data_IF_366988385284
#
_entry.id   IF_366988385284
#
_cell.length_a   1.000
_cell.length_b   1.000
_cell.length_c   1.000
_cell.angle_alpha   90.00
_cell.angle_beta   90.00
_cell.angle_gamma   90.00
#
_symmetry.space_group_name_H-M   'P 1'
#
loop_
_entity.id
_entity.type
_entity.pdbx_description
1 polymer ?
#
# COMPACT_ATOMS: atom_id res chain seq x y z
N UNK A 1 0.37 -17.59 27.25
CA UNK A 1 -0.17 -16.06 27.08
C UNK A 1 -0.59 -16.23 25.78
N UNK A 2 -2.29 -15.71 26.28
CA UNK A 2 -2.97 -15.27 25.00
C UNK A 2 -2.50 -14.02 24.14
N UNK A 3 -1.84 -14.17 23.06
CA UNK A 3 -1.96 -12.62 22.12
C UNK A 3 -2.89 -12.54 21.76
N UNK A 4 -3.71 -11.46 22.43
CA UNK A 4 -5.26 -10.81 21.87
C UNK A 4 -4.54 -9.91 20.68
N UNK A 5 -4.92 -10.65 19.30
CA UNK A 5 -4.91 -9.66 18.13
C UNK A 5 -5.91 -8.39 18.96
N UNK A 6 -5.62 -6.95 19.26
CA UNK A 6 -5.89 -5.81 19.29
C UNK A 6 -6.28 -4.92 17.78
N UNK A 7 -7.00 -5.51 16.80
CA UNK A 7 -7.49 -4.56 15.92
C UNK A 7 -8.20 -3.66 16.17
N UNK A 8 -8.15 -2.29 16.52
CA UNK A 8 -8.83 -1.69 16.58
C UNK A 8 -10.31 -1.02 15.88
N UNK A 9 -10.98 -1.11 17.07
CA UNK A 9 -12.49 -0.83 16.49
C UNK A 9 -12.51 1.07 16.20
N UNK A 10 -11.36 1.50 15.91
CA UNK A 10 -11.03 2.92 15.96
C UNK A 10 -11.63 3.24 14.50
N UNK A 11 -11.14 2.93 13.50
CA UNK A 11 -11.43 3.58 11.94
C UNK A 11 -12.63 3.55 10.93
N UNK A 12 -12.77 4.65 11.04
CA UNK A 12 -13.55 5.34 9.91
C UNK A 12 -12.88 5.67 8.52
N UNK A 13 -13.05 5.21 7.17
CA UNK A 13 -12.75 6.22 6.59
C UNK A 13 -13.39 7.05 5.81
N UNK A 14 -13.18 8.07 5.19
CA UNK A 14 -13.73 9.07 4.57
C UNK A 14 -12.66 9.37 3.56
N UNK A 15 -12.70 9.31 1.95
CA UNK A 15 -11.91 9.54 1.19
C UNK A 15 -12.36 11.00 0.50
N UNK A 16 -12.01 12.03 0.62
CA UNK A 16 -12.23 12.84 -0.09
C UNK A 16 -10.83 13.79 -0.38
N UNK A 17 -9.91 13.43 -1.20
CA UNK A 17 -8.79 14.11 -2.05
C UNK A 17 -7.22 13.07 -2.50
N UNK A 18 -7.28 12.16 -2.55
CA UNK A 18 -6.00 11.44 -3.08
C UNK A 18 -5.27 12.39 -4.35
N UNK A 19 -6.28 13.11 -4.81
CA UNK A 19 -5.53 14.21 -6.21
C UNK A 19 -5.07 15.28 -5.86
N UNK A 20 -5.35 15.75 -4.65
CA UNK A 20 -4.66 17.02 -3.71
C UNK A 20 -3.44 16.97 -3.71
N UNK A 21 -3.08 15.76 -2.47
CA UNK A 21 -2.26 15.36 -1.91
C UNK A 21 -0.67 15.15 -2.89
N UNK A 22 -1.02 14.49 -3.95
CA UNK A 22 0.11 14.09 -5.01
C UNK A 22 1.29 15.72 -5.25
N UNK A 23 0.73 16.81 -5.29
CA UNK A 23 1.42 18.06 -5.92
C UNK A 23 2.21 18.43 -5.08
N UNK A 24 1.92 18.59 -3.33
CA UNK A 24 2.25 19.35 -2.54
C UNK A 24 3.93 18.52 -1.57
N UNK A 25 4.16 16.60 -2.35
CA UNK A 25 5.26 16.27 -1.98
C UNK A 25 6.53 16.62 -2.73
N UNK A 26 6.29 17.09 -3.96
CA UNK A 26 6.95 16.75 -4.93
C UNK A 26 8.04 18.25 -5.15
N UNK A 27 8.44 19.04 -4.11
CA UNK A 27 9.58 19.56 -4.36
C UNK A 27 10.89 19.36 -4.05
N UNK A 28 11.06 18.06 -5.28
CA UNK A 28 11.84 17.96 -5.64
C UNK A 28 11.52 18.18 -7.53
N UNK A 29 12.49 19.22 -8.11
CA UNK A 29 12.15 19.06 -9.42
C UNK A 29 13.52 18.49 -9.49
N UNK A 30 13.50 17.42 -10.57
CA UNK A 30 14.62 16.57 -11.53
C UNK A 30 15.78 17.67 -11.98
N UNK A 31 16.54 17.72 -11.69
CA UNK A 31 17.97 18.26 -12.15
C UNK A 31 18.62 17.46 -12.91
N UNK A 32 18.11 17.09 -14.34
CA UNK A 32 18.78 16.23 -15.13
C UNK A 32 17.91 16.09 -16.85
N UNK A 33 18.75 16.72 -17.94
CA UNK A 33 17.81 16.32 -18.99
C UNK A 33 18.24 14.92 -19.20
N UNK A 34 17.27 14.16 -18.96
CA UNK A 34 17.30 12.65 -19.53
C UNK A 34 16.28 12.26 -20.54
N UNK A 35 16.29 12.48 -22.06
CA UNK A 35 15.23 11.69 -22.57
C UNK A 35 14.46 10.78 -22.80
N UNK A 36 13.78 10.92 -21.53
CA UNK A 36 13.05 9.82 -21.59
C UNK A 36 11.88 9.58 -22.73
N UNK A 37 12.37 8.16 -23.69
CA UNK A 37 11.86 8.04 -24.58
C UNK A 37 10.22 7.56 -24.39
N UNK A 38 9.62 7.25 -25.66
CA UNK A 38 8.82 7.43 -25.68
C UNK A 38 7.34 6.06 -25.62
N UNK A 39 8.08 5.55 -24.52
CA UNK A 39 7.43 4.20 -24.02
C UNK A 39 7.20 4.53 -22.26
N UNK A 40 6.71 5.73 -22.05
CA UNK A 40 6.15 6.27 -20.61
C UNK A 40 4.68 5.75 -20.93
N UNK A 41 3.95 5.21 -19.75
CA UNK A 41 2.16 5.55 -19.94
C UNK A 41 1.94 6.81 -20.18
N UNK A 42 0.67 7.17 -20.51
CA UNK A 42 0.53 8.26 -21.22
C UNK A 42 -0.22 8.93 -19.65
N UNK A 43 -0.22 8.35 -18.80
CA UNK A 43 -0.47 9.30 -17.42
C UNK A 43 0.74 9.80 -16.80
N UNK A 44 1.51 9.09 -17.09
CA UNK A 44 3.32 9.10 -16.33
C UNK A 44 3.86 10.87 -17.53
N UNK A 45 3.24 10.44 -19.05
CA UNK A 45 3.77 11.71 -19.46
C UNK A 45 2.85 12.89 -19.57
N UNK A 46 1.70 12.53 -18.87
CA UNK A 46 1.23 13.71 -18.27
C UNK A 46 1.43 14.27 -16.88
N UNK A 47 1.83 13.99 -16.03
CA UNK A 47 2.45 14.03 -14.55
C UNK A 47 3.80 14.99 -14.89
N UNK A 48 4.66 14.30 -16.31
CA UNK A 48 5.88 14.94 -16.58
C UNK A 48 5.94 16.51 -17.38
N UNK A 49 4.55 16.53 -17.51
CA UNK A 49 4.58 17.69 -18.81
C UNK A 49 4.36 19.02 -17.67
N UNK A 50 3.95 19.38 -17.01
CA UNK A 50 4.05 20.53 -16.31
C UNK A 50 5.51 21.35 -16.76
N UNK A 51 5.03 22.11 -17.45
CA UNK A 51 5.83 22.69 -18.56
C UNK A 51 6.52 23.68 -17.10
N UNK A 52 7.38 24.41 -17.30
CA UNK A 52 8.11 24.86 -17.00
C UNK A 52 7.61 26.41 -17.30
N UNK A 53 6.67 27.46 -16.24
CA UNK A 53 6.45 28.66 -16.51
C UNK A 53 7.39 29.40 -17.24
N UNK A 54 7.53 30.03 -18.38
CA UNK A 54 8.02 31.40 -19.36
C UNK A 54 8.75 32.26 -18.41
N UNK A 55 9.82 31.81 -17.99
CA UNK A 55 10.46 32.98 -17.68
C UNK A 55 11.60 33.56 -18.78
N UNK A 56 10.39 34.46 -18.87
CA UNK A 56 11.21 35.67 -19.55
C UNK A 56 10.49 36.82 -19.58
N UNK A 57 10.98 37.51 -18.95
CA UNK A 57 10.52 39.17 -18.79
C UNK A 57 10.38 39.80 -17.92
N UNK A 58 10.99 40.77 -17.76
CA UNK A 58 11.65 41.98 -17.10
C UNK A 58 11.22 42.74 -15.95
N UNK A 59 12.26 43.40 -15.60
CA UNK A 59 13.19 44.07 -14.73
C UNK A 59 12.33 45.54 -14.63
N UNK A 60 12.27 46.21 -13.29
CA UNK A 60 11.88 47.66 -13.06
C UNK A 60 10.66 47.94 -12.10
N UNK A 61 10.94 48.01 -11.13
CA UNK A 61 10.70 49.50 -10.14
C UNK A 61 9.44 48.82 -8.93
N UNK A 62 9.57 49.19 -7.95
CA UNK A 62 8.78 50.09 -6.91
C UNK A 62 8.45 49.55 -6.10
N UNK A 63 8.73 49.55 -4.88
CA UNK A 63 8.42 49.63 -3.72
C UNK A 63 6.88 49.99 -3.24
N UNK A 64 6.11 49.48 -2.84
CA UNK A 64 5.08 50.10 -1.72
C UNK A 64 3.92 48.50 -0.65
N UNK A 65 4.84 48.89 0.38
CA UNK A 65 4.14 47.94 1.57
C UNK A 65 2.32 48.06 1.34
N UNK A 66 1.65 46.69 1.18
CA UNK A 66 0.73 46.81 1.33
C UNK A 66 0.62 45.64 2.06
N UNK A 67 0.21 45.49 3.65
CA UNK A 67 -0.17 44.16 4.44
C UNK A 67 -1.57 43.78 3.86
N UNK A 68 -1.46 42.59 2.97
CA UNK A 68 -2.79 42.15 2.64
C UNK A 68 -3.16 40.74 3.45
N UNK A 69 -4.01 41.11 4.55
CA UNK A 69 -4.67 39.90 5.57
C UNK A 69 -4.85 39.25 4.09
N UNK A 70 -4.35 37.87 4.49
CA UNK A 70 -4.67 36.76 4.00
C UNK A 70 -6.40 36.24 3.94
N UNK A 71 -6.94 36.51 3.57
CA UNK A 71 -8.67 36.45 3.71
C UNK A 71 -8.08 34.63 4.25
N UNK A 72 -8.55 33.94 5.16
CA UNK A 72 -8.99 32.59 4.89
C UNK A 72 -9.97 32.09 4.12
N UNK A 73 -9.80 31.30 3.00
CA UNK A 73 -10.72 30.91 1.94
C UNK A 73 -11.77 29.90 3.12
N UNK A 74 -12.92 30.45 2.51
CA UNK A 74 -13.56 29.49 3.70
C UNK A 74 -14.33 27.94 3.09
N UNK A 75 -13.75 27.13 3.24
CA UNK A 75 -14.04 25.80 2.48
C UNK A 75 -15.76 26.08 2.68
N UNK A 76 -16.35 25.29 1.42
CA UNK A 76 -17.47 25.38 1.28
C UNK A 76 -18.25 24.63 2.42
N UNK A 77 -19.33 25.32 2.64
CA UNK A 77 -19.80 24.37 4.19
C UNK A 77 -20.43 23.02 3.71
N UNK A 78 -20.16 21.96 3.03
CA UNK A 78 -20.22 20.74 2.59
C UNK A 78 -19.11 20.08 3.16
N UNK A 79 -17.93 20.91 3.51
CA UNK A 79 -16.27 20.11 4.15
C UNK A 79 -16.25 20.65 5.75
N UNK A 80 -17.33 21.27 5.75
CA UNK A 80 -16.89 21.31 7.58
C UNK A 80 -17.20 20.04 8.06
N UNK A 81 -16.21 19.43 8.56
CA UNK A 81 -16.13 18.00 8.97
C UNK A 81 -16.95 18.34 10.28
N UNK A 82 -17.72 17.58 10.57
CA UNK A 82 -18.17 16.95 12.12
C UNK A 82 -17.47 17.25 13.12
N UNK A 83 -17.85 17.93 13.94
CA UNK A 83 -17.09 17.95 15.45
C UNK A 83 -16.57 17.11 16.17
N UNK A 84 -16.93 15.16 15.72
CA UNK A 84 -16.61 14.09 16.19
C UNK A 84 -15.15 14.05 15.54
N UNK A 85 -14.73 14.08 14.61
CA UNK A 85 -13.71 13.98 13.90
C UNK A 85 -12.32 15.00 14.16
N UNK A 86 -11.02 14.22 14.47
CA UNK A 86 -10.41 14.92 14.87
C UNK A 86 -9.93 15.69 13.64
N UNK A 87 -9.72 16.85 13.22
CA UNK A 87 -9.16 17.22 12.30
C UNK A 87 -7.74 18.12 11.87
N UNK A 88 -7.15 17.34 13.26
CA UNK A 88 -5.71 17.67 13.26
C UNK A 88 -5.08 16.54 12.99
N UNK A 89 -3.84 16.26 12.38
CA UNK A 89 -2.69 15.16 12.21
C UNK A 89 -2.57 14.84 14.02
N UNK A 90 -2.37 13.51 14.60
CA UNK A 90 -2.29 13.01 15.55
C UNK A 90 -1.18 12.22 15.36
N UNK A 91 0.11 12.68 15.42
CA UNK A 91 1.62 12.23 15.27
C UNK A 91 1.67 11.26 15.90
N UNK A 92 0.81 10.91 17.19
CA UNK A 92 0.92 9.83 18.23
C UNK A 92 0.49 9.25 17.76
N UNK A 93 -0.47 9.26 16.80
CA UNK A 93 -1.48 7.85 16.40
C UNK A 93 -0.32 7.01 15.57
N UNK A 94 -0.51 5.71 15.27
CA UNK A 94 0.05 4.63 13.95
C UNK A 94 -0.98 5.05 12.62
N UNK A 95 -0.01 5.77 12.17
CA UNK A 95 -1.52 6.01 10.95
C UNK A 95 -1.75 5.34 9.98
N UNK A 96 -1.62 3.79 10.20
CA UNK A 96 -2.37 2.43 9.52
C UNK A 96 -3.32 2.51 10.34
N UNK A 97 -3.63 2.18 11.24
CA UNK A 97 -4.65 1.94 12.70
C UNK A 97 -5.00 3.20 13.36
N UNK A 98 -4.85 4.02 13.46
CA UNK A 98 -5.01 5.36 14.45
C UNK A 98 -4.78 5.12 16.03
N UNK A 99 -4.57 4.03 16.30
CA UNK A 99 -4.01 3.22 17.73
C UNK A 99 -2.74 4.28 18.58
N UNK A 100 -2.66 3.92 18.96
CA UNK A 100 -1.25 4.81 19.98
C UNK A 100 -0.23 4.37 19.20
N UNK A 101 0.98 5.06 18.98
CA UNK A 101 2.04 4.83 17.56
C UNK A 101 3.12 4.44 18.92
N UNK A 102 3.68 2.98 19.11
CA UNK A 102 5.00 3.05 19.55
C UNK A 102 6.17 3.24 18.65
N UNK A 103 6.56 4.43 19.45
CA UNK A 103 8.02 5.06 18.88
C UNK A 103 7.54 5.73 17.47
N UNK A 104 9.24 6.14 16.80
CA UNK A 104 8.91 6.58 15.46
C UNK A 104 9.57 5.50 14.30
N UNK A 105 8.93 4.43 14.04
CA UNK A 105 9.20 3.25 13.28
C UNK A 105 8.51 3.68 12.12
N UNK A 106 9.65 3.35 10.97
CA UNK A 106 9.53 2.90 9.30
C UNK A 106 7.97 2.45 9.52
N UNK A 107 7.58 2.60 8.36
CA UNK A 107 6.27 1.61 7.74
C UNK A 107 7.13 0.75 6.55
N UNK A 108 6.91 -0.43 6.84
CA UNK A 108 7.08 -1.38 6.05
C UNK A 108 5.91 -1.93 5.40
N UNK A 109 6.21 -2.18 3.84
CA UNK A 109 5.48 -3.09 3.18
C UNK A 109 6.33 -4.36 2.41
N UNK A 110 5.65 -5.19 2.19
CA UNK A 110 6.46 -6.67 2.01
C UNK A 110 5.20 -7.29 1.23
N UNK A 111 5.73 -7.43 -0.24
CA UNK A 111 5.09 -8.30 -1.00
C UNK A 111 5.05 -10.13 -0.90
N UNK A 112 3.69 -10.09 -0.94
CA UNK A 112 3.49 -11.62 -0.40
C UNK A 112 2.46 -11.96 -1.76
N UNK A 113 3.13 -13.50 -2.18
CA UNK A 113 2.22 -13.96 -3.25
C UNK A 113 0.98 -14.54 -3.00
N UNK A 114 0.19 -14.46 -3.67
CA UNK A 114 -1.35 -15.10 -3.37
C UNK A 114 -1.71 -16.12 -4.84
N UNK A 115 -1.06 -16.72 -5.46
CA UNK A 115 -1.33 -17.35 -6.57
C UNK A 115 -1.92 -18.76 -5.94
N UNK A 116 -3.26 -19.69 -6.30
CA UNK A 116 -3.69 -20.89 -6.07
C UNK A 116 -4.16 -21.43 -7.46
N UNK A 117 -3.59 -21.08 -8.19
CA UNK A 117 -4.00 -21.81 -9.80
C UNK A 117 -3.74 -23.83 -9.93
N UNK A 118 -3.16 -23.88 -9.26
CA UNK A 118 -2.87 -26.04 -9.00
C UNK A 118 -2.33 -25.75 -7.69
N UNK A 119 -2.02 -27.25 -7.31
CA UNK A 119 -1.40 -27.70 -6.32
C UNK A 119 -0.01 -27.49 -6.29
N UNK A 120 0.35 -27.50 -7.50
CA UNK A 120 2.38 -26.74 -7.57
C UNK A 120 1.98 -25.67 -7.59
N UNK A 121 1.35 -24.84 -8.03
CA UNK A 121 1.43 -23.21 -8.12
C UNK A 121 0.41 -23.15 -6.86
N UNK A 122 0.46 -23.19 -5.59
CA UNK A 122 0.20 -22.69 -4.58
C UNK A 122 0.64 -22.22 -3.50
N UNK A 123 0.39 -20.83 -3.51
CA UNK A 123 1.04 -19.70 -2.32
C UNK A 123 0.51 -19.94 -0.91
N UNK A 124 -0.88 -19.95 -0.93
CA UNK A 124 -2.14 -20.48 0.20
C UNK A 124 -1.61 -22.01 1.35
N UNK A 125 -2.23 -21.64 2.46
CA UNK A 125 -2.03 -20.34 2.94
C UNK A 125 -0.88 -19.40 3.16
N UNK A 126 -0.73 -18.51 3.32
CA UNK A 126 0.29 -17.63 3.68
C UNK A 126 0.42 -17.59 5.19
N UNK A 127 1.47 -17.49 4.80
CA UNK A 127 2.27 -17.17 6.82
C UNK A 127 2.38 -15.67 6.77
N UNK A 128 1.86 -15.14 8.56
CA UNK A 128 2.46 -13.87 8.62
C UNK A 128 1.09 -12.64 8.49
N UNK A 129 0.74 -12.97 7.34
CA UNK A 129 -0.16 -11.82 7.04
C UNK A 129 -1.46 -11.22 7.75
N UNK A 130 -1.51 -12.30 8.78
CA UNK A 130 -2.84 -11.58 9.88
C UNK A 130 -2.31 -10.49 10.95
N UNK A 131 -0.82 -10.34 10.74
CA UNK A 131 -0.29 -8.87 12.04
C UNK A 131 -0.25 -7.96 11.10
N UNK A 132 -1.03 -7.71 9.82
CA UNK A 132 -0.37 -6.87 9.20
C UNK A 132 -1.93 -5.51 9.52
N UNK A 133 -1.20 -4.40 9.56
CA UNK A 133 -2.00 -2.91 10.54
C UNK A 133 -2.56 -3.03 9.06
N UNK A 134 -2.51 -3.55 7.43
CA UNK A 134 -2.99 -3.35 6.21
C UNK A 134 -2.75 -4.40 5.44
N UNK A 135 -3.50 -4.76 5.03
CA UNK A 135 -3.28 -5.91 3.69
C UNK A 135 -3.57 -5.11 2.66
N UNK A 136 -2.95 -4.91 1.76
CA UNK A 136 -3.51 -4.82 0.09
C UNK A 136 -2.97 -5.84 -0.87
N UNK A 137 -4.64 -5.43 -1.20
CA UNK A 137 -4.78 -6.91 -2.65
C UNK A 137 -5.39 -6.24 -3.97
N UNK A 138 -3.94 -6.28 -5.16
CA UNK A 138 -4.43 -6.08 -5.95
C UNK A 138 -4.15 -6.96 -7.32
N UNK A 139 -4.96 -6.64 -8.76
CA UNK A 139 -4.77 -7.50 -9.89
C UNK A 139 -3.43 -7.30 -10.24
N UNK A 140 -2.61 -8.40 -11.08
CA UNK A 140 -1.38 -8.43 -11.13
C UNK A 140 -1.33 -9.52 -12.83
N UNK A 141 -0.51 -9.33 -13.38
CA UNK A 141 -0.12 -10.01 -14.56
C UNK A 141 -1.12 -11.65 -14.51
N UNK A 142 -1.39 -12.00 -15.45
CA UNK A 142 -2.15 -13.31 -15.64
C UNK A 142 -3.51 -13.52 -15.02
N UNK A 143 -3.31 -12.54 -14.55
CA UNK A 143 -5.17 -12.18 -13.52
C UNK A 143 -5.26 -12.74 -12.50
N UNK A 144 -4.05 -13.08 -11.94
CA UNK A 144 -3.58 -13.40 -10.40
C UNK A 144 -3.46 -12.27 -9.82
N UNK A 145 -3.89 -12.16 -8.44
CA UNK A 145 -3.47 -11.17 -7.65
C UNK A 145 -2.39 -11.18 -6.43
N UNK A 146 -1.44 -10.23 -5.80
CA UNK A 146 -0.72 -10.54 -4.95
C UNK A 146 -1.35 -9.40 -3.95
N UNK A 147 -0.52 -9.80 -2.64
CA UNK A 147 -0.82 -8.77 -1.35
C UNK A 147 0.77 -8.23 -1.27
N UNK A 148 0.08 -6.81 -0.51
CA UNK A 148 1.12 -5.98 0.15
C UNK A 148 0.51 -6.44 1.14
N UNK A 149 1.35 -6.75 2.21
CA UNK A 149 1.41 -6.93 3.87
C UNK A 149 1.82 -5.15 4.75
N UNK A 150 1.38 -4.34 5.13
CA UNK A 150 1.72 -2.85 5.54
C UNK A 150 1.87 -2.62 7.14
N UNK A 151 2.89 -2.99 7.68
CA UNK A 151 3.07 -3.00 9.31
C UNK A 151 3.76 -1.59 9.53
N UNK A 152 3.67 -0.97 10.32
CA UNK A 152 3.71 0.31 10.83
C UNK A 152 4.97 0.42 11.74
N UNK A 153 5.48 -0.83 12.33
CA UNK A 153 6.79 -1.38 12.78
C UNK A 153 7.26 -2.95 12.12
N UNK A 154 8.91 -2.62 11.91
CA UNK A 154 9.42 -3.79 11.42
C UNK A 154 9.36 -4.98 12.65
N UNK A 155 9.24 -4.45 13.37
CA UNK A 155 9.22 -5.22 15.33
C UNK A 155 7.65 -6.46 14.96
N UNK A 156 6.73 -5.78 14.53
CA UNK A 156 5.58 -6.43 14.28
C UNK A 156 5.26 -7.23 13.18
N UNK A 157 6.58 -7.47 12.36
CA UNK A 157 6.59 -8.30 10.95
C UNK A 157 7.27 -9.70 11.80
N UNK A 158 6.01 -10.56 11.87
CA UNK A 158 6.34 -12.15 12.07
C UNK A 158 7.10 -13.11 11.38
N UNK A 159 7.07 -14.41 10.80
CA UNK A 159 7.85 -14.52 9.48
C UNK A 159 6.75 -14.37 8.46
N UNK A 160 7.30 -14.24 7.40
CA UNK A 160 5.98 -13.47 6.46
C UNK A 160 6.29 -14.36 4.85
N UNK A 161 5.54 -14.72 4.51
CA UNK A 161 5.36 -14.96 3.05
C UNK A 161 4.54 -16.00 2.48
N UNK A 162 4.70 -16.79 1.47
CA UNK A 162 5.52 -16.34 0.68
C UNK A 162 6.02 -14.96 -0.16
N UNK A 163 7.02 -14.41 -0.23
CA UNK A 163 7.43 -13.51 -0.95
C UNK A 163 7.35 -13.48 -1.96
N UNK A 164 7.45 -12.36 -2.75
CA UNK A 164 7.34 -12.20 -4.04
C UNK A 164 7.31 -10.56 -5.13
N UNK A 165 7.78 -10.65 -5.84
CA UNK A 165 8.25 -9.60 -7.12
C UNK A 165 7.21 -8.26 -6.44
N UNK A 166 8.05 -7.22 -6.72
CA UNK A 166 7.58 -5.98 -6.31
C UNK A 166 6.77 -5.33 -7.76
N UNK A 167 5.76 -4.86 -7.82
CA UNK A 167 4.89 -3.94 -8.38
C UNK A 167 4.50 -2.37 -8.42
N UNK A 168 4.65 -1.58 -8.98
CA UNK A 168 4.65 -0.01 -9.03
C UNK A 168 3.15 0.11 -8.41
N UNK A 169 1.98 -0.42 -8.59
CA UNK A 169 0.58 -0.08 -8.13
C UNK A 169 0.78 -0.21 -6.90
N UNK A 170 1.49 -1.56 -5.93
CA UNK A 170 1.66 -1.16 -4.43
C UNK A 170 2.61 -0.04 -3.98
N UNK A 171 3.35 0.55 -4.68
CA UNK A 171 4.67 1.07 -4.73
C UNK A 171 3.86 2.90 -4.37
N UNK A 172 3.37 3.03 -5.45
CA UNK A 172 2.32 4.44 -5.19
C UNK A 172 1.73 4.45 -3.69
N UNK A 173 0.76 3.53 -3.54
CA UNK A 173 0.24 3.51 -2.23
C UNK A 173 1.21 3.25 -0.80
N UNK A 174 2.23 2.88 -0.93
CA UNK A 174 3.32 2.83 0.48
C UNK A 174 4.06 4.37 -0.19
N UNK A 175 4.22 4.75 -1.03
CA UNK A 175 4.90 6.18 -1.10
C UNK A 175 4.81 7.45 -0.56
N UNK A 176 3.10 7.49 -0.08
CA UNK A 176 3.07 8.73 1.00
C UNK A 176 3.63 8.44 2.29
N UNK A 177 3.50 7.37 2.15
CA UNK A 177 4.21 6.85 3.90
C UNK A 177 6.11 6.88 4.16
N UNK A 178 6.40 7.00 2.84
CA UNK A 178 7.69 6.82 3.18
C UNK A 178 8.23 5.49 3.47
N UNK A 179 7.44 4.42 2.81
CA UNK A 179 7.62 3.42 3.44
C UNK A 179 8.80 2.47 2.50
N UNK A 180 9.62 1.30 3.77
CA UNK A 180 9.90 0.43 3.09
C UNK A 180 9.71 -0.44 1.91
N UNK A 181 9.93 -0.55 1.11
CA UNK A 181 9.65 -1.66 0.01
C UNK A 181 9.89 -2.67 -0.16
N UNK A 182 9.83 -4.11 0.37
CA UNK A 182 10.16 -5.01 0.46
C UNK A 182 9.44 -6.16 -0.28
N UNK A 183 10.45 -7.06 -0.90
CA UNK A 183 9.96 -7.98 -1.86
C UNK A 183 11.16 -8.54 -2.81
N UNK A 184 10.84 -9.84 -3.48
CA UNK A 184 12.05 -10.32 -4.05
C UNK A 184 11.55 -10.12 -5.84
N UNK A 185 12.60 -9.61 -6.50
CA UNK A 185 12.56 -9.40 -7.91
C UNK A 185 11.24 -8.23 -8.32
N UNK A 186 11.68 -7.74 -9.17
CA UNK A 186 10.43 -6.30 -9.45
C UNK A 186 10.12 -6.68 -11.15
N UNK A 187 8.88 -6.14 -11.62
CA UNK A 187 8.18 -5.76 -13.25
C UNK A 187 9.51 -5.00 -13.24
N UNK A 188 10.09 -4.55 -14.69
CA UNK A 188 10.45 -3.59 -15.58
C UNK A 188 9.38 -2.21 -15.07
N UNK A 189 8.35 -2.64 -15.52
CA UNK A 189 7.44 -1.29 -14.89
C UNK A 189 7.81 -0.80 -13.35
N UNK A 190 7.88 -1.91 -12.74
CA UNK A 190 7.90 -1.34 -11.27
C UNK A 190 9.43 -0.48 -11.18
N UNK A 191 10.73 -0.98 -11.70
CA UNK A 191 11.85 -0.53 -11.55
C UNK A 191 11.80 0.81 -12.21
N UNK A 192 11.41 1.18 -13.56
CA UNK A 192 11.00 2.27 -14.14
C UNK A 192 10.24 3.16 -13.12
N UNK A 193 9.28 3.02 -12.21
CA UNK A 193 8.73 4.02 -11.29
C UNK A 193 9.60 4.48 -10.33
N UNK A 194 10.19 3.07 -9.92
CA UNK A 194 11.16 3.74 -8.87
C UNK A 194 12.21 4.79 -9.25
N UNK A 195 13.06 4.69 -10.08
CA UNK A 195 13.30 5.33 -11.09
C UNK A 195 13.23 6.71 -11.32
N UNK A 196 11.97 7.02 -11.66
CA UNK A 196 10.83 8.29 -11.95
C UNK A 196 10.98 9.10 -10.80
N UNK A 197 10.42 8.20 -9.38
CA UNK A 197 10.33 8.76 -8.70
C UNK A 197 11.05 8.54 -7.60
N UNK A 198 12.73 8.81 -7.46
CA UNK A 198 13.96 8.37 -6.96
C UNK A 198 14.04 7.90 -5.63
N UNK A 199 13.13 6.18 -5.58
CA UNK A 199 12.55 5.58 -4.17
C UNK A 199 13.71 4.48 -4.24
N UNK A 200 14.48 4.50 -4.95
CA UNK A 200 15.64 3.27 -4.61
C UNK A 200 16.14 3.37 -3.61
N UNK A 201 16.46 3.93 -2.62
CA UNK A 201 16.75 4.23 -1.01
C UNK A 201 16.15 3.66 -0.46
N UNK A 202 14.89 3.03 -0.54
CA UNK A 202 13.95 2.34 0.15
C UNK A 202 13.66 1.13 -0.21
N UNK A 203 13.62 0.68 -1.64
CA UNK A 203 13.35 -0.44 -2.61
C UNK A 203 14.52 -1.52 -2.08
N UNK A 204 13.98 -2.55 -1.23
CA UNK A 204 14.63 -4.11 -0.83
C UNK A 204 14.04 -4.99 -1.90
N UNK A 205 15.02 -5.79 -2.84
CA UNK A 205 13.89 -6.60 -3.73
C UNK A 205 14.72 -7.38 -4.59
N UNK A 206 16.36 -7.41 -4.46
CA UNK A 206 17.48 -7.83 -4.84
C UNK A 206 17.47 -7.99 -6.61
N UNK A 207 16.73 -8.18 -7.40
CA UNK A 207 16.49 -7.83 -8.84
C UNK A 207 16.36 -7.04 -9.07
N UNK A 208 17.25 -5.68 -10.38
CA UNK A 208 16.52 -4.56 -10.83
C UNK A 208 16.99 -4.58 -12.57
N UNK A 209 16.40 -3.66 -12.59
CA UNK A 209 16.32 -3.51 -14.40
C UNK A 209 17.36 -2.10 -14.46
N UNK A 210 17.94 -1.49 -15.97
CA UNK A 210 18.50 -0.20 -16.39
C UNK A 210 19.58 0.07 -15.52
N UNK A 211 20.36 -1.05 -14.48
CA UNK A 211 20.86 -0.57 -13.62
C UNK A 211 20.84 0.30 -12.25
N UNK A 212 19.59 -0.16 -12.18
CA UNK A 212 19.47 0.78 -11.22
C UNK A 212 19.31 0.38 -9.95
N UNK A 213 20.25 1.38 -8.80
CA UNK A 213 20.33 0.54 -7.34
C UNK A 213 19.26 -0.12 -6.74
N UNK A 214 19.47 -0.96 -6.44
CA UNK A 214 18.75 -2.08 -5.62
C UNK A 214 19.40 -2.91 -4.24
N UNK A 215 18.89 -3.05 -3.80
CA UNK A 215 18.92 -3.34 -2.47
C UNK A 215 18.75 -4.79 -2.02
N UNK A 216 19.87 -5.89 -1.60
CA UNK A 216 19.88 -7.07 -1.49
C UNK A 216 18.14 -7.74 -0.95
N UNK A 217 17.22 -8.41 -0.55
CA UNK A 217 16.71 -9.11 -0.17
C UNK A 217 17.42 -10.03 0.85
N UNK A 218 16.65 -10.51 2.26
CA UNK A 218 17.47 -11.47 2.85
C UNK A 218 16.41 -12.18 3.01
N UNK A 219 16.20 -13.37 2.94
CA UNK A 219 15.29 -14.25 3.01
C UNK A 219 15.54 -16.04 3.25
N UNK A 220 15.02 -16.86 3.72
CA UNK A 220 14.87 -18.04 3.90
C UNK A 220 14.31 -19.06 3.22
N UNK A 221 13.94 -20.39 3.22
CA UNK A 221 13.52 -21.32 2.65
C UNK A 221 12.57 -22.24 3.65
N UNK A 222 11.38 -21.82 3.85
CA UNK A 222 10.39 -23.30 4.02
C UNK A 222 10.22 -24.51 3.82
N UNK A 223 10.33 -25.47 4.00
CA UNK A 223 9.66 -26.72 3.83
C UNK A 223 8.18 -26.74 3.47
N UNK A 224 7.86 -26.52 2.14
CA UNK A 224 5.97 -27.05 2.29
C UNK A 224 5.89 -28.19 1.49
N UNK A 225 4.89 -28.49 1.11
CA UNK A 225 4.59 -29.32 0.64
C UNK A 225 5.20 -29.77 -0.35
N UNK A 226 5.98 -31.23 -0.99
CA UNK A 226 6.47 -31.75 -1.97
C UNK A 226 6.00 -31.20 -3.42
N UNK A 227 4.76 -31.30 -3.31
CA UNK A 227 4.13 -30.58 -4.74
C UNK A 227 4.16 -29.03 -4.68
N UNK A 228 4.40 -28.47 -4.10
CA UNK A 228 4.62 -26.77 -3.85
C UNK A 228 5.99 -26.45 -4.74
N UNK A 229 5.98 -25.36 -5.85
CA UNK A 229 7.30 -24.96 -6.49
C UNK A 229 7.85 -24.11 -5.31
N UNK A 230 9.03 -24.48 -5.74
CA UNK A 230 10.20 -24.26 -5.17
C UNK A 230 10.00 -22.72 -4.65
N UNK A 231 9.42 -21.56 -5.99
CA UNK A 231 9.31 -20.20 -5.92
C UNK A 231 8.57 -19.59 -5.03
N UNK A 232 7.85 -20.64 -4.36
CA UNK A 232 6.48 -20.43 -3.43
C UNK A 232 7.13 -21.30 -1.42
N UNK A 233 8.25 -21.21 -1.58
CA UNK A 233 8.97 -21.50 0.16
C UNK A 233 9.69 -20.05 0.29
N UNK A 234 9.63 -18.97 -0.27
CA UNK A 234 11.00 -18.24 0.39
C UNK A 234 9.78 -17.95 1.33
N UNK A 235 10.69 -17.22 2.42
CA UNK A 235 9.83 -16.24 3.52
C UNK A 235 10.78 -15.03 3.94
N UNK A 236 10.30 -14.56 5.08
CA UNK A 236 11.49 -13.74 5.55
C UNK A 236 10.59 -13.35 6.85
N UNK A 237 11.73 -12.16 7.38
CA UNK A 237 11.29 -12.20 8.92
C UNK A 237 11.21 -10.42 9.73
N UNK A 238 11.03 -9.95 10.55
CA UNK A 238 11.68 -9.00 11.27
C UNK A 238 13.03 -8.75 11.20
N UNK A 239 13.93 -9.98 11.39
CA UNK A 239 15.16 -10.13 11.81
C UNK A 239 15.91 -9.87 10.63
N UNK A 240 15.42 -10.59 9.03
CA UNK A 240 15.77 -10.47 8.24
C UNK A 240 15.97 -9.04 7.01
N UNK A 241 14.50 -8.46 7.82
CA UNK A 241 14.08 -6.99 6.89
C UNK A 241 15.28 -5.65 7.70
N UNK A 242 15.44 -6.29 9.08
CA UNK A 242 16.65 -5.07 9.86
C UNK A 242 17.80 -5.67 9.35
N UNK A 243 18.13 -6.91 8.96
CA UNK A 243 19.44 -7.08 8.32
C UNK A 243 19.17 -6.59 6.72
N UNK A 244 19.01 -6.62 6.12
CA UNK A 244 18.43 -5.96 4.53
C UNK A 244 18.94 -4.49 4.55
N UNK A 245 17.86 -4.25 5.49
CA UNK A 245 18.04 -2.72 6.05
C UNK A 245 19.38 -2.07 6.52
N UNK A 246 19.87 -2.82 7.30
CA UNK A 246 20.98 -2.36 7.69
C UNK A 246 22.44 -2.37 6.75
N UNK A 247 22.59 -3.39 6.16
CA UNK A 247 23.36 -3.49 4.75
C UNK A 247 23.48 -2.76 3.81
N UNK A 248 21.84 -2.64 3.69
CA UNK A 248 21.46 -0.85 2.74
C UNK A 248 22.03 0.04 3.09
N UNK A 249 22.43 0.76 4.77
CA UNK A 249 22.37 1.84 5.36
C UNK A 249 21.17 2.57 5.25
N UNK A 250 19.82 1.84 5.54
CA UNK A 250 18.63 2.07 5.34
C UNK A 250 18.07 2.59 6.72
N UNK A 251 17.60 3.52 7.77
CA UNK A 251 17.10 3.82 8.91
C UNK A 251 15.68 3.26 8.60
N UNK A 252 15.47 2.53 9.88
CA UNK A 252 14.00 1.68 9.96
C UNK A 252 13.31 2.68 11.18
N UNK A 253 13.96 4.05 10.85
CA UNK A 253 13.25 4.88 12.50
C UNK A 253 12.95 6.02 11.43
N UNK A 254 11.78 6.37 11.27
CA UNK A 254 11.55 7.39 10.33
C UNK A 254 9.85 8.19 10.39
N UNK A 255 10.18 9.20 11.17
CA UNK A 255 8.63 9.94 11.34
C UNK A 255 7.94 10.02 11.03
N UNK A 256 6.76 9.15 10.40
CA UNK A 256 5.71 10.11 9.39
C UNK A 256 5.44 11.29 9.75
N UNK A 257 5.36 12.52 9.00
CA UNK A 257 4.75 13.82 8.83
C UNK A 257 3.63 13.71 8.37
N UNK A 258 2.55 13.04 8.22
CA UNK A 258 1.56 13.28 7.65
C UNK A 258 0.47 12.34 7.67
N UNK A 259 -0.33 12.87 7.17
CA UNK A 259 -1.95 11.90 7.41
C UNK A 259 -2.45 11.50 5.81
N UNK A 260 -2.64 10.41 6.04
CA UNK A 260 -3.06 9.66 4.71
C UNK A 260 -4.14 9.46 5.17
N UNK A 261 -4.50 8.60 5.97
CA UNK A 261 -6.14 8.61 6.99
C UNK A 261 -6.70 9.06 8.25
N UNK A 262 -7.97 9.31 8.03
CA UNK A 262 -8.36 10.44 9.19
C UNK A 262 -9.12 9.57 9.73
N UNK A 263 -8.31 9.09 11.20
CA UNK A 263 -9.34 8.77 12.26
C UNK A 263 -10.48 8.84 13.14
N UNK A 264 -11.76 8.57 13.59
CA UNK A 264 -12.21 8.93 13.96
C UNK A 264 -12.07 8.52 15.21
N UNK A 265 -12.63 8.90 17.01
CA UNK A 265 -12.74 8.25 17.94
C UNK A 265 -14.10 8.03 18.09
N UNK A 266 -14.51 6.78 17.91
CA UNK A 266 -15.85 5.99 18.00
C UNK A 266 -16.10 5.84 19.50
N UNK A 267 -15.52 6.25 20.44
CA UNK A 267 -15.71 6.53 21.72
C UNK A 267 -16.90 7.79 22.17
N UNK A 268 -16.78 8.29 21.39
CA UNK A 268 -17.29 9.86 21.22
C UNK A 268 -18.67 10.12 20.23
N UNK A 269 -18.58 9.29 19.61
CA UNK A 269 -19.50 9.14 18.22
C UNK A 269 -19.69 7.89 17.50
N UNK A 270 -20.54 6.95 17.40
CA UNK A 270 -20.73 6.70 16.79
C UNK A 270 -20.78 6.62 14.86
N UNK A 271 -19.50 6.40 14.61
CA UNK A 271 -18.95 6.97 13.47
C UNK A 271 -18.76 5.33 12.23
N UNK A 272 -19.48 4.19 12.73
CA UNK A 272 -19.53 3.20 12.21
C UNK A 272 -21.16 3.30 11.34
N UNK A 273 -21.50 4.38 10.95
CA UNK A 273 -22.71 3.97 10.20
C UNK A 273 -22.68 5.82 9.63
N UNK A 274 -22.73 5.59 8.36
CA UNK A 274 -22.92 6.90 7.68
C UNK A 274 -24.27 6.88 7.73
N UNK A 275 -24.92 8.24 8.01
CA UNK A 275 -26.39 7.83 7.33
C UNK A 275 -27.17 8.18 5.88
N UNK A 276 -27.60 7.53 5.90
CA UNK A 276 -28.43 6.78 4.02
C UNK A 276 -27.65 5.86 3.86
N UNK A 277 -26.68 5.46 4.17
CA UNK A 277 -25.83 4.63 3.73
C UNK A 277 -26.54 3.12 4.39
N UNK A 278 -26.50 1.72 3.07
CA UNK A 278 -27.23 0.69 3.41
C UNK A 278 -25.86 0.09 4.04
N UNK A 279 -26.25 -1.09 5.27
CA UNK A 279 -25.33 -1.68 5.49
C UNK A 279 -24.63 -2.47 4.54
N UNK A 280 -23.62 -2.44 4.65
CA UNK A 280 -22.90 -3.96 4.05
C UNK A 280 -22.32 -4.94 4.70
N UNK A 281 -23.36 -5.79 4.54
CA UNK A 281 -23.16 -7.28 5.41
C UNK A 281 -22.34 -8.38 4.61
N UNK A 282 -21.90 -7.97 3.13
CA UNK A 282 -21.00 -8.54 2.32
C UNK A 282 -20.66 -7.39 1.32
N UNK A 283 -19.25 -7.96 1.16
CA UNK A 283 -18.34 -7.48 -0.13
C UNK A 283 -17.71 -8.28 -0.80
N UNK A 284 -18.72 -8.27 -2.40
CA UNK A 284 -17.61 -9.43 -3.30
C UNK A 284 -16.72 -8.76 -3.96
N UNK A 285 -15.32 -9.07 -4.26
CA UNK A 285 -14.81 -8.02 -5.34
C UNK A 285 -13.87 -8.97 -6.40
N UNK A 286 -14.30 -9.20 -7.60
CA UNK A 286 -13.43 -9.91 -9.23
C UNK A 286 -12.72 -9.71 -9.43
N UNK A 287 -11.68 -9.76 -9.10
CA UNK A 287 -10.39 -9.17 -10.05
C UNK A 287 -10.02 -9.74 -11.57
N UNK A 288 -10.28 -11.34 -11.45
CA UNK A 288 -10.47 -11.96 -12.29
C UNK A 288 -11.27 -13.13 -12.54
N UNK A 289 -11.71 -13.29 -13.53
CA UNK A 289 -12.45 -14.75 -13.84
C UNK A 289 -11.77 -15.64 -12.64
N UNK A 290 -10.91 -16.02 -12.35
CA UNK A 290 -9.88 -16.89 -11.18
C UNK A 290 -10.04 -16.14 -9.92
N UNK A 291 -10.21 -15.07 -9.84
CA UNK A 291 -9.50 -15.01 -8.56
C UNK A 291 -10.70 -13.61 -8.13
N UNK A 292 -11.37 -13.82 -6.82
CA UNK A 292 -12.77 -13.27 -6.19
C UNK A 292 -11.79 -13.39 -4.78
N UNK A 293 -12.48 -12.19 -4.44
CA UNK A 293 -12.36 -12.26 -2.76
C UNK A 293 -13.84 -11.58 -2.38
N UNK A 294 -13.85 -12.30 -0.98
CA UNK A 294 -15.34 -11.77 -0.52
C UNK A 294 -15.21 -11.56 1.14
N UNK A 295 -15.70 -10.90 1.69
CA UNK A 295 -15.92 -10.27 3.10
C UNK A 295 -16.88 -10.53 3.66
N UNK A 296 -17.74 -11.48 4.39
CA UNK A 296 -18.71 -11.36 5.21
C UNK A 296 -18.05 -11.05 6.81
N UNK A 297 -19.54 -10.22 6.99
CA UNK A 297 -19.79 -9.26 8.32
C UNK A 297 -20.04 -10.18 9.36
N UNK A 298 -19.16 -10.45 10.44
CA UNK A 298 -19.42 -10.76 11.59
C UNK A 298 -19.86 -9.90 12.77
N UNK A 299 -20.98 -10.11 12.72
CA UNK A 299 -21.83 -8.82 13.51
C UNK A 299 -21.51 -8.83 15.35
N UNK A 300 -21.06 -10.52 15.48
CA UNK A 300 -20.59 -11.02 16.84
C UNK A 300 -19.10 -9.84 17.39
N UNK A 301 -18.28 -10.03 16.33
CA UNK A 301 -17.01 -9.31 16.36
C UNK A 301 -17.25 -8.30 15.91
N UNK A 302 -17.97 -7.91 15.25
CA UNK A 302 -18.40 -6.44 14.58
C UNK A 302 -16.53 -6.34 13.30
N UNK A 303 -16.72 -7.09 12.39
CA UNK A 303 -15.59 -7.52 11.89
C UNK A 303 -16.21 -8.24 10.17
N UNK A 304 -15.48 -8.37 9.33
CA UNK A 304 -14.87 -8.42 7.84
C UNK A 304 -14.38 -10.28 7.90
N UNK A 305 -14.73 -11.18 7.78
CA UNK A 305 -14.41 -12.41 7.45
C UNK A 305 -13.93 -12.86 6.10
N UNK A 306 -12.55 -12.36 5.71
CA UNK A 306 -12.43 -12.77 4.31
C UNK A 306 -12.07 -14.33 4.02
N UNK A 307 -12.51 -14.19 2.87
CA UNK A 307 -12.62 -15.98 2.05
C UNK A 307 -11.94 -15.19 0.36
N UNK A 308 -11.59 -16.56 -0.43
CA UNK A 308 -10.99 -16.17 -1.54
C UNK A 308 -11.19 -17.30 -2.31
N UNK A 309 -11.40 -17.00 -3.23
CA UNK A 309 -12.21 -18.16 -4.06
C UNK A 309 -10.86 -19.21 -4.79
N UNK A 310 -10.77 -20.32 -4.62
CA UNK A 310 -9.79 -21.82 -4.93
C UNK A 310 -10.16 -21.79 -6.66
N UNK A 311 -9.09 -21.61 -7.23
CA UNK A 311 -8.92 -22.69 -8.38
C UNK A 311 -9.30 -23.83 -8.66
N UNK A 312 -8.28 -24.19 -7.27
CA UNK A 312 -8.32 -26.01 -7.07
C UNK A 312 -9.94 -26.53 -7.08
N UNK A 313 -10.26 -26.27 -5.84
CA UNK A 313 -11.51 -26.53 -5.64
C UNK A 313 -12.89 -25.85 -5.85
N UNK A 314 -12.64 -24.82 -6.84
CA UNK A 314 -13.86 -24.56 -7.66
C UNK A 314 -15.24 -23.56 -6.51
N UNK A 315 -14.27 -23.49 -5.38
CA UNK A 315 -15.20 -23.12 -4.49
C UNK A 315 -14.34 -21.96 -3.51
N UNK A 316 -15.27 -21.02 -2.72
CA UNK A 316 -14.58 -20.04 -2.14
C UNK A 316 -13.92 -20.25 -0.77
N UNK A 317 -13.17 -20.16 0.03
CA UNK A 317 -12.24 -21.03 0.91
C UNK A 317 -12.09 -20.01 2.35
N UNK A 318 -11.86 -19.92 3.21
CA UNK A 318 -11.54 -18.89 4.31
C UNK A 318 -10.07 -18.64 3.99
N UNK A 319 -9.52 -17.43 4.06
CA UNK A 319 -8.26 -17.31 4.07
C UNK A 319 -7.84 -17.04 5.03
N UNK A 320 -6.69 -18.00 5.98
CA UNK A 320 -6.13 -18.45 6.88
C UNK A 320 -5.14 -18.18 6.94
N UNK A 321 -4.41 -17.42 7.86
CA UNK A 321 -2.58 -16.98 8.28
C UNK A 321 -2.43 -18.50 8.59
N UNK A 322 -1.06 -18.85 8.40
CA UNK A 322 -0.53 -20.57 8.49
C UNK A 322 -0.12 -20.11 10.22
N UNK A 323 0.32 -19.42 10.61
CA UNK A 323 1.11 -19.41 11.64
C UNK A 323 0.02 -19.43 12.99
N UNK A 324 -1.12 -18.48 12.43
CA UNK A 324 -2.15 -18.65 13.52
C UNK A 324 -3.19 -19.63 13.50
N UNK A 325 -3.59 -20.18 12.55
CA UNK A 325 -4.22 -20.86 11.93
C UNK A 325 -5.38 -20.42 11.91
N UNK A 326 -5.79 -18.93 12.13
CA UNK A 326 -6.98 -18.42 12.14
C UNK A 326 -7.42 -17.63 10.85
N UNK A 327 -8.77 -17.64 10.70
CA UNK A 327 -9.42 -17.28 9.04
C UNK A 327 -8.85 -15.32 9.39
N UNK A 328 -8.68 -14.44 8.46
CA UNK A 328 -8.52 -13.40 8.58
C UNK A 328 -9.68 -12.64 8.57
N UNK A 329 -9.70 -11.88 9.44
CA UNK A 329 -11.04 -10.87 9.83
C UNK A 329 -10.34 -8.86 9.96
N UNK A 330 -10.61 -7.94 9.07
CA UNK A 330 -10.71 -6.96 9.48
C UNK A 330 -11.91 -6.11 10.06
N UNK A 331 -11.34 -4.76 10.12
CA UNK A 331 -12.28 -3.74 10.74
C UNK A 331 -12.92 -3.19 9.97
N UNK A 332 -12.45 -3.02 9.01
CA UNK A 332 -12.45 -1.99 7.83
C UNK A 332 -12.38 -2.50 6.47
N UNK A 333 -12.97 -2.19 5.68
CA UNK A 333 -12.65 -3.08 3.97
C UNK A 333 -12.87 -1.60 3.44
N UNK A 334 -11.77 -1.25 2.26
CA UNK A 334 -11.56 -0.64 1.55
C UNK A 334 -11.70 -0.71 0.01
N UNK A 335 -12.41 -0.58 -0.97
CA UNK A 335 -12.40 -0.76 -2.66
C UNK A 335 -12.02 0.35 -3.18
N UNK A 336 -11.00 0.42 -3.58
CA UNK A 336 -10.45 1.48 -4.58
C UNK A 336 -10.72 0.99 -5.78
N UNK A 337 -11.74 1.85 -6.51
CA UNK A 337 -12.38 1.39 -7.88
C UNK A 337 -10.92 1.97 -8.90
N UNK A 338 -9.87 1.53 -9.63
CA UNK A 338 -9.03 2.29 -10.58
C UNK A 338 -9.53 1.53 -11.57
N UNK A 339 -8.64 2.05 -12.96
CA UNK A 339 -8.58 1.35 -14.18
C UNK A 339 -7.43 0.20 -14.25
N UNK A 340 -7.81 -0.20 -14.31
CA UNK A 340 -6.49 -1.72 -14.30
C UNK A 340 -6.65 -2.16 -16.47
N UNK A 341 -5.22 -2.28 -16.43
CA UNK A 341 -4.45 -2.53 -18.29
C UNK A 341 -3.68 -3.42 -18.06
N UNK A 342 -3.33 -3.72 -18.69
CA UNK A 342 -1.84 -4.17 -19.29
C UNK A 342 -1.44 -3.43 -19.52
N UNK A 343 -0.18 -2.82 -18.83
CA UNK A 343 0.85 -1.81 -20.12
C UNK A 343 0.98 -2.12 -21.38
N UNK A 344 1.03 -0.86 -22.26
CA UNK A 344 0.86 -1.18 -23.43
C UNK A 344 2.37 -1.62 -23.96
N UNK A 345 1.97 -2.49 -24.53
CA UNK A 345 3.08 -3.23 -25.64
C UNK A 345 3.70 -3.93 -24.58
N UNK A 346 3.47 -4.56 -23.81
CA UNK A 346 3.81 -5.52 -22.34
C UNK A 346 3.28 -7.02 -22.99
N UNK A 347 4.21 -7.74 -22.99
CA UNK A 347 4.00 -9.16 -23.35
C UNK A 347 3.87 -10.04 -22.31
N UNK A 348 4.09 -9.82 -21.28
CA UNK A 348 3.74 -10.51 -19.66
C UNK A 348 2.50 -10.31 -19.25
N UNK A 349 1.67 -9.42 -19.67
CA UNK A 349 0.35 -8.86 -19.06
C UNK A 349 0.99 -7.93 -17.61
N UNK A 350 1.88 -7.48 -17.20
CA UNK A 350 2.06 -6.54 -16.23
C UNK A 350 0.81 -5.59 -16.25
N UNK A 351 0.07 -5.90 -15.12
CA UNK A 351 -0.66 -4.56 -15.04
C UNK A 351 -0.58 -3.20 -14.69
N UNK A 352 -0.96 -2.08 -15.16
CA UNK A 352 -0.73 -0.60 -14.69
C UNK A 352 -2.36 -0.64 -14.04
N UNK A 353 -1.89 0.23 -13.21
CA UNK A 353 -3.20 0.31 -12.16
C UNK A 353 -3.53 1.98 -11.77
N UNK A 354 -4.54 2.44 -12.28
CA UNK A 354 -4.97 4.10 -12.15
C UNK A 354 -5.74 3.93 -11.45
N UNK A 355 -5.45 4.75 -9.87
CA UNK A 355 -6.15 4.97 -8.71
C UNK A 355 -6.70 6.25 -9.16
#
# INVERSE_FOLDING_TARGET
GLFRMKISRRSVLRYSGLAAAWLALTGCTPTGNASLGSSLPAWMQKVLRVSPADSSAASSAASSEASSEMAASSLPASEQLDPGFSVMPNYDANPLTGEERSGNDRIVGVMVNNICNSERQNARPQRGIASADLLIESKVEGGITRFCAVYSSVDNIPEIGPIRSGRDQFLQLLMPWNALYYHDGESIFCTQFINVYNYSGLNIGGKSYFNTPVHPHVAHRIKRSENVAYEHTEFTSAKEIKQAANDAGISLSSPYEGTFFRFADYRTKAVNTLEGTPAAKSISITHSASYKTSFAYNSWNKNYKMSMYSNRTKKFESTVDELTGKQLAFDNVVVCFANIAAYAGDSHDVQEVQY
#
